data_IF_983988343767
#
_entry.id   IF_983988343767
#
_cell.length_a   1.000
_cell.length_b   1.000
_cell.length_c   1.000
_cell.angle_alpha   90.00
_cell.angle_beta   90.00
_cell.angle_gamma   90.00
#
_symmetry.space_group_name_H-M   'P 1'
#
loop_
_entity.id
_entity.type
_entity.pdbx_description
1 polymer ?
#
# COMPACT_ATOMS: atom_id res chain seq x y z
N UNK A 1 -9.42 13.75 9.07
CA UNK A 1 -8.54 13.63 7.76
C UNK A 1 -6.99 13.10 7.91
N UNK A 2 -6.39 12.49 7.08
CA UNK A 2 -4.69 11.99 6.79
C UNK A 2 -4.33 13.50 7.13
N UNK A 3 -3.31 13.43 7.61
CA UNK A 3 -2.74 14.87 7.12
C UNK A 3 -1.21 14.31 8.37
N UNK A 4 -0.69 13.64 7.29
CA UNK A 4 0.90 13.79 7.08
C UNK A 4 2.25 14.64 6.84
N UNK A 5 2.44 14.77 7.74
CA UNK A 5 4.07 16.30 7.27
C UNK A 5 5.32 15.40 7.25
N UNK A 6 6.44 15.91 6.14
CA UNK A 6 7.53 15.35 6.28
C UNK A 6 8.10 16.41 6.27
N UNK A 7 8.77 16.34 7.69
CA UNK A 7 9.29 17.90 7.88
C UNK A 7 10.60 17.15 8.78
N UNK A 8 11.71 17.71 8.78
CA UNK A 8 13.29 17.19 8.70
C UNK A 8 13.47 15.66 8.04
N UNK A 9 15.31 15.59 8.58
CA UNK A 9 16.09 14.54 7.40
C UNK A 9 15.30 13.27 7.80
N UNK A 10 14.84 12.71 9.03
CA UNK A 10 14.80 11.73 9.15
C UNK A 10 13.42 11.22 8.67
N UNK A 11 12.48 12.19 8.09
CA UNK A 11 11.27 12.18 8.00
C UNK A 11 11.39 11.87 6.31
N UNK A 12 12.04 13.12 5.92
CA UNK A 12 12.65 13.02 4.33
C UNK A 12 13.17 11.82 4.04
N UNK A 13 13.77 10.89 4.97
CA UNK A 13 14.95 9.84 4.30
C UNK A 13 13.59 8.29 4.29
N UNK A 14 12.80 8.64 5.66
CA UNK A 14 11.40 7.32 5.51
C UNK A 14 10.85 7.17 4.38
N UNK A 15 10.81 8.72 3.96
CA UNK A 15 9.19 9.03 2.82
C UNK A 15 10.38 8.40 1.47
N UNK A 16 11.31 9.36 1.26
CA UNK A 16 12.08 8.65 -0.18
C UNK A 16 11.91 6.83 -0.14
N UNK A 17 12.72 6.30 1.23
CA UNK A 17 12.51 4.71 1.26
C UNK A 17 11.25 4.58 0.80
N UNK A 18 10.17 4.91 1.10
CA UNK A 18 8.63 4.23 1.34
C UNK A 18 8.44 4.63 -0.04
N UNK A 19 8.38 5.67 -1.54
CA UNK A 19 8.26 5.68 -2.21
C UNK A 19 9.50 5.11 -3.54
N UNK A 20 10.61 4.65 -2.69
CA UNK A 20 11.50 4.03 -3.71
C UNK A 20 10.63 3.18 -3.46
N UNK A 21 10.32 2.12 -2.44
CA UNK A 21 9.55 0.31 -2.18
C UNK A 21 8.56 0.60 -3.37
N UNK A 22 7.35 1.78 -3.43
CA UNK A 22 6.64 1.88 -3.67
C UNK A 22 6.76 1.74 -5.74
N UNK A 23 7.72 2.44 -5.87
CA UNK A 23 8.47 2.26 -7.62
C UNK A 23 9.42 1.29 -7.94
N UNK A 24 9.92 0.56 -7.28
CA UNK A 24 10.83 -0.41 -7.60
C UNK A 24 10.03 -1.66 -7.82
N UNK A 25 10.28 -2.26 -8.68
CA UNK A 25 9.92 -3.31 -9.59
C UNK A 25 11.09 -4.78 -8.49
N UNK A 26 9.77 -5.80 -8.35
CA UNK A 26 10.36 -7.20 -7.45
C UNK A 26 9.68 -8.27 -7.77
N UNK A 27 10.30 -9.66 -7.13
CA UNK A 27 10.08 -10.20 -7.25
C UNK A 27 10.50 -10.65 -8.62
N UNK A 28 10.34 -12.42 -9.09
CA UNK A 28 10.36 -13.05 -10.22
C UNK A 28 9.41 -12.26 -11.72
N UNK A 29 8.45 -11.78 -11.01
CA UNK A 29 7.53 -11.28 -12.19
C UNK A 29 7.65 -9.60 -12.68
N UNK A 30 8.91 -9.33 -11.55
CA UNK A 30 9.21 -7.69 -11.78
C UNK A 30 8.56 -6.80 -12.48
N UNK A 31 7.43 -6.31 -11.00
CA UNK A 31 6.59 -5.66 -10.85
C UNK A 31 6.35 -4.69 -9.59
N UNK A 32 6.25 -3.09 -9.77
CA UNK A 32 6.38 -2.56 -9.14
C UNK A 32 4.65 -2.48 -8.41
N UNK A 33 4.71 -1.70 -7.01
CA UNK A 33 3.08 -1.28 -6.43
C UNK A 33 2.88 -0.33 -7.73
N UNK A 34 3.62 0.95 -8.22
CA UNK A 34 3.16 1.55 -9.48
C UNK A 34 2.87 1.08 -10.36
N UNK A 35 2.97 -0.20 -11.06
CA UNK A 35 2.79 -0.72 -12.19
C UNK A 35 1.18 -1.57 -12.17
N UNK A 36 0.60 -1.33 -10.81
CA UNK A 36 -0.79 -1.90 -11.02
C UNK A 36 -1.15 -0.69 -10.38
N UNK A 37 -0.71 -0.13 -9.31
CA UNK A 37 -1.81 0.97 -8.57
C UNK A 37 -1.84 2.74 -8.85
N UNK A 38 -0.67 2.43 -10.37
CA UNK A 38 -0.78 4.07 -10.97
C UNK A 38 -0.77 3.47 -12.20
N UNK A 39 -0.65 2.38 -13.06
CA UNK A 39 -0.32 2.62 -14.88
C UNK A 39 -1.95 1.80 -14.84
N UNK A 40 -2.37 1.38 -14.04
CA UNK A 40 -3.70 0.42 -14.53
C UNK A 40 -4.62 0.74 -13.62
N UNK A 41 -4.96 1.55 -13.07
CA UNK A 41 -5.90 1.87 -12.30
C UNK A 41 -7.33 1.95 -13.23
N UNK A 42 -8.27 1.27 -12.48
CA UNK A 42 -9.56 0.56 -13.18
C UNK A 42 -9.38 -0.27 -14.38
N UNK A 43 -8.61 -0.57 -14.99
CA UNK A 43 -8.30 -2.63 -15.52
C UNK A 43 -8.31 -3.03 -14.76
N UNK A 44 -8.83 -4.20 -15.24
CA UNK A 44 -9.61 -5.44 -14.43
C UNK A 44 -8.45 -6.23 -14.60
N UNK A 45 -7.85 -7.00 -13.92
CA UNK A 45 -6.91 -7.93 -13.42
C UNK A 45 -7.95 -9.24 -12.92
N UNK A 46 -8.03 -10.19 -14.16
CA UNK A 46 -9.21 -11.36 -13.90
C UNK A 46 -10.65 -11.02 -13.30
N UNK A 47 -11.36 -11.41 -11.75
CA UNK A 47 -11.97 -11.01 -11.43
C UNK A 47 -11.62 -9.66 -10.77
N UNK A 48 -10.92 -8.83 -10.26
CA UNK A 48 -10.78 -7.68 -9.42
C UNK A 48 -10.48 -6.06 -10.35
N UNK A 49 -11.08 -5.54 -10.32
CA UNK A 49 -10.86 -3.86 -10.38
C UNK A 49 -9.67 -2.83 -9.99
N UNK A 50 -8.45 -2.85 -10.78
CA UNK A 50 -7.68 -2.36 -9.86
C UNK A 50 -7.69 -0.68 -9.56
N UNK A 51 -7.51 -0.65 -7.58
CA UNK A 51 -8.17 0.34 -6.65
C UNK A 51 -6.85 1.60 -7.09
N UNK A 52 -6.96 3.16 -6.96
CA UNK A 52 -5.72 3.49 -6.98
C UNK A 52 -4.71 3.36 -5.70
N UNK A 53 -3.79 4.04 -6.18
CA UNK A 53 -2.71 4.05 -4.82
C UNK A 53 -3.46 4.95 -3.82
N UNK A 54 -3.42 5.93 -4.17
CA UNK A 54 -4.46 7.00 -3.42
C UNK A 54 -5.62 6.96 -2.81
N UNK A 55 -5.42 7.11 -1.50
CA UNK A 55 -6.88 6.90 -0.59
C UNK A 55 -6.61 5.27 0.02
N UNK A 56 -5.85 4.60 -0.29
CA UNK A 56 -5.54 3.18 0.12
C UNK A 56 -5.25 3.12 1.65
N UNK A 57 -4.54 4.43 2.02
CA UNK A 57 -4.44 4.52 3.75
C UNK A 57 -5.16 4.60 4.71
N UNK A 58 -6.55 5.05 4.06
CA UNK A 58 -7.51 5.70 4.72
C UNK A 58 -8.54 4.56 5.20
N UNK A 59 -8.78 3.23 4.39
CA UNK A 59 -9.50 2.20 4.41
C UNK A 59 -9.44 1.34 4.85
N UNK A 60 -8.03 1.04 5.18
CA UNK A 60 -7.62 -0.11 6.15
C UNK A 60 -7.37 -0.02 7.73
N UNK A 61 -8.01 -0.74 8.52
CA UNK A 61 -7.82 -2.20 8.17
C UNK A 61 -9.46 -2.54 7.67
N UNK A 62 -9.56 -4.06 7.30
CA UNK A 62 -10.77 -3.61 6.17
C UNK A 62 -11.05 -5.57 6.35
N UNK A 63 -12.67 -5.83 6.74
CA UNK A 63 -12.61 -7.35 6.46
C UNK A 63 -12.47 -7.90 5.46
N UNK A 64 -11.78 -9.03 5.04
CA UNK A 64 -11.98 -9.40 3.71
C UNK A 64 -12.74 -10.95 3.78
N UNK A 65 -14.06 -11.04 3.04
CA UNK A 65 -15.11 -12.04 3.13
C UNK A 65 -15.69 -11.89 3.84
N UNK A 66 -15.88 -11.05 4.75
CA UNK A 66 -16.86 -10.81 6.25
C UNK A 66 -16.05 -11.04 7.28
N UNK A 67 -15.18 -11.91 7.46
CA UNK A 67 -14.87 -12.64 9.22
C UNK A 67 -13.25 -11.97 8.77
N UNK A 68 -12.34 -11.70 7.88
CA UNK A 68 -10.36 -11.95 8.28
C UNK A 68 -10.36 -10.56 8.08
N UNK A 69 -10.39 -9.80 9.44
CA UNK A 69 -9.30 -8.73 9.37
C UNK A 69 -8.16 -8.49 8.71
N UNK A 70 -7.72 -7.62 7.63
CA UNK A 70 -6.85 -7.46 6.90
C UNK A 70 -6.06 -5.95 6.94
N UNK A 71 -4.71 -6.25 7.60
CA UNK A 71 -3.94 -4.68 8.02
C UNK A 71 -3.17 -4.30 6.38
N UNK A 72 -3.30 -3.08 6.26
CA UNK A 72 -2.05 -2.55 5.00
C UNK A 72 -0.78 -3.05 5.05
N UNK A 73 -0.18 -3.17 6.02
CA UNK A 73 0.97 -3.88 5.84
C UNK A 73 1.01 -5.67 5.74
N UNK A 74 -0.42 -6.32 6.14
CA UNK A 74 -1.04 -7.94 5.58
C UNK A 74 -1.22 -7.58 3.89
N UNK A 75 -1.47 -6.64 3.06
CA UNK A 75 -2.13 -6.40 2.11
C UNK A 75 -0.60 -6.19 1.36
N UNK A 76 0.61 -5.68 1.73
CA UNK A 76 1.99 -5.42 1.17
C UNK A 76 2.50 -6.87 1.14
N UNK A 77 2.45 -7.57 2.26
CA UNK A 77 3.00 -9.23 2.02
C UNK A 77 2.18 -9.54 0.59
N UNK A 78 0.85 -9.76 1.03
CA UNK A 78 -0.02 -10.73 -0.33
C UNK A 78 0.53 -9.86 -1.77
N UNK A 79 0.81 -8.73 -1.60
CA UNK A 79 1.14 -7.94 -2.84
C UNK A 79 2.46 -8.70 -3.31
N UNK A 80 3.14 -8.64 -2.61
CA UNK A 80 4.92 -9.36 -2.22
C UNK A 80 4.88 -10.82 -2.95
N UNK A 81 3.88 -11.33 -2.31
CA UNK A 81 3.35 -12.84 -2.84
C UNK A 81 3.13 -12.62 -4.11
N UNK A 82 2.12 -11.97 -4.83
CA UNK A 82 1.66 -12.15 -6.01
C UNK A 82 2.39 -12.09 -7.27
N UNK A 83 3.38 -10.98 -6.63
CA UNK A 83 4.70 -10.72 -7.75
C UNK A 83 5.79 -11.32 -7.60
N UNK A 84 5.63 -12.63 -6.98
CA UNK A 84 6.82 -13.81 -6.50
C UNK A 84 8.19 -13.07 -6.10
N UNK A 85 7.72 -12.14 -4.89
CA UNK A 85 8.58 -11.65 -4.13
C UNK A 85 8.78 -12.21 -2.59
N UNK A 86 9.67 -12.22 -1.61
CA UNK A 86 9.82 -13.44 -0.65
C UNK A 86 9.18 -11.48 0.25
N UNK A 87 8.09 -11.59 0.78
CA UNK A 87 7.46 -10.65 1.83
C UNK A 87 8.34 -10.22 3.16
N UNK A 88 8.64 -8.57 3.48
CA UNK A 88 9.01 -8.54 4.35
C UNK A 88 8.33 -8.68 6.09
N UNK A 89 9.16 -8.90 6.89
CA UNK A 89 8.06 -9.15 7.90
C UNK A 89 7.11 -7.77 8.31
N UNK A 90 5.87 -7.42 8.87
CA UNK A 90 4.88 -6.83 8.98
C UNK A 90 5.95 -6.10 10.56
N UNK A 91 5.92 -4.35 10.57
CA UNK A 91 6.66 -3.86 11.75
C UNK A 91 8.32 -3.92 11.11
N UNK A 92 8.03 -4.15 9.90
CA UNK A 92 9.43 -4.31 9.59
C UNK A 92 10.00 -2.67 9.01
N UNK A 93 11.31 -1.83 9.39
CA UNK A 93 11.32 -0.98 8.58
C UNK A 93 11.05 0.00 7.13
N UNK A 94 11.12 -1.56 5.94
CA UNK A 94 10.71 -0.98 4.87
C UNK A 94 9.02 -0.80 4.29
N UNK A 95 8.15 -1.50 5.34
CA UNK A 95 6.64 -1.64 5.42
C UNK A 95 6.86 -0.50 6.49
N UNK A 96 6.64 -0.48 7.31
CA UNK A 96 6.66 1.59 7.80
C UNK A 96 6.59 2.38 7.05
N UNK A 97 8.08 2.67 6.10
CA UNK A 97 8.77 3.13 5.47
C UNK A 97 7.49 3.52 4.20
N UNK A 98 7.14 2.32 3.86
CA UNK A 98 5.87 2.33 2.54
C UNK A 98 4.63 2.60 3.32
N UNK A 99 4.21 2.63 4.26
CA UNK A 99 2.82 2.87 4.63
C UNK A 99 2.83 4.26 5.22
N UNK A 100 4.01 5.22 5.70
CA UNK A 100 4.30 6.12 5.53
C UNK A 100 3.95 6.82 4.40
N UNK A 101 4.60 6.27 3.25
CA UNK A 101 4.05 7.32 1.83
C UNK A 101 3.06 6.79 1.80
N UNK A 102 2.09 5.33 1.56
CA UNK A 102 0.95 5.89 1.19
C UNK A 102 -0.13 6.54 2.29
N UNK A 103 0.12 6.95 3.38
CA UNK A 103 -0.16 7.75 4.64
C UNK A 103 -0.17 8.77 3.88
N UNK A 104 1.03 9.86 3.50
CA UNK A 104 1.06 10.66 2.82
C UNK A 104 0.02 11.14 1.52
N UNK A 105 0.38 10.04 0.83
CA UNK A 105 -0.30 10.05 -0.43
C UNK A 105 -1.84 9.97 -0.27
N UNK A 106 -2.29 9.34 0.76
CA UNK A 106 -3.90 9.39 1.01
C UNK A 106 -4.45 10.90 2.38
N UNK A 107 -3.26 12.29 2.26
CA UNK A 107 -4.02 13.31 2.61
C UNK A 107 -5.34 14.07 2.53
N UNK A 108 -5.98 14.64 3.24
CA UNK A 108 -6.85 15.09 2.73
C UNK A 108 -7.90 14.36 2.84
N UNK A 109 -7.89 13.08 3.14
CA UNK A 109 -9.21 11.90 2.90
C UNK A 109 -9.82 11.96 4.55
N UNK A 110 -10.81 11.57 4.15
CA UNK A 110 -11.36 11.18 5.94
C UNK A 110 -10.54 9.52 5.60
N UNK A 111 -10.60 9.33 7.03
CA UNK A 111 -10.06 7.96 7.92
C UNK A 111 -11.45 7.07 7.82
N UNK A 112 -11.38 6.19 7.13
CA UNK A 112 -12.61 5.04 7.22
C UNK A 112 -12.37 3.86 6.58
N UNK A 113 -12.30 2.94 7.63
CA UNK A 113 -11.85 2.01 7.67
C UNK A 113 -13.33 1.20 6.46
N UNK A 114 -13.11 0.19 5.52
CA UNK A 114 -14.23 -0.42 5.06
C UNK A 114 -14.92 -1.27 5.85
N UNK A 115 -15.97 -1.98 6.07
CA UNK A 115 -16.57 -2.96 7.02
C UNK A 115 -16.64 -3.97 5.73
N UNK A 116 -16.10 -4.00 4.51
CA UNK A 116 -16.41 -5.34 3.76
C UNK A 116 -15.34 -4.76 2.98
N UNK A 117 -14.63 -5.57 2.33
CA UNK A 117 -13.55 -5.71 0.98
C UNK A 117 -13.91 -7.25 0.47
N UNK A 118 -14.01 -7.50 -0.77
CA UNK A 118 -13.76 -9.04 -1.52
C UNK A 118 -12.94 -9.26 -1.29
#
# INVERSE_FOLDING_TARGET
KMNIKVEGEAALKAFEDGKKTFYSRAGQLNFSCASCHVDNVGNRLRSEVMSPAVGQAVGWPVFRGGDQLVTLQKRYEICHQYVRHVPDKPGGTRYNNLEYFHAYLSNGLVMRASVFRK
#
